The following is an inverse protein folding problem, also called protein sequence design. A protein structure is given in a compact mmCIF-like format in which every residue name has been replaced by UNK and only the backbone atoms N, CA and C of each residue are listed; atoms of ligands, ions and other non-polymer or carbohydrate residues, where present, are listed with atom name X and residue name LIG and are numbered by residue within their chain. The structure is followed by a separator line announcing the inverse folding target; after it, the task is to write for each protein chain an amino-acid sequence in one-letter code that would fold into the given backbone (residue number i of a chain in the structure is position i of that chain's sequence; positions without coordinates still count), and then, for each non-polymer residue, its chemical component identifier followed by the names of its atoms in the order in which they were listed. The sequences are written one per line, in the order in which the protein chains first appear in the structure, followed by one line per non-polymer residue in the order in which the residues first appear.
data_IF_541387879855
#
_entry.id   IF_541387879855
#
_cell.length_a   1.000
_cell.length_b   1.000
_cell.length_c   1.000
_cell.angle_alpha   90.00
_cell.angle_beta   90.00
_cell.angle_gamma   90.00
#
_symmetry.space_group_name_H-M   'P 1'
#
loop_
_entity.id
_entity.type
_entity.pdbx_description
1 polymer ?
#
# COMPACT_ATOMS: atom_id res chain seq x y z
N UNK A 1 -38.75 22.68 7.78
CA UNK A 1 -37.33 22.27 7.56
C UNK A 1 -36.84 22.90 5.82
N UNK A 2 -35.84 23.97 5.87
CA UNK A 2 -35.57 24.77 5.15
C UNK A 2 -35.11 23.61 3.69
N UNK A 3 -35.36 23.69 2.71
CA UNK A 3 -34.95 22.97 1.36
C UNK A 3 -32.98 22.80 1.36
N UNK A 4 -32.85 21.65 1.74
CA UNK A 4 -31.25 21.50 1.60
C UNK A 4 -31.06 21.86 0.31
N UNK A 5 -30.61 23.05 0.15
CA UNK A 5 -30.16 23.75 -1.31
C UNK A 5 -28.53 22.47 -1.35
N UNK A 6 -28.32 22.87 -2.70
CA UNK A 6 -27.10 22.40 -3.64
C UNK A 6 -26.00 23.32 -3.12
N UNK A 7 -26.26 24.80 -2.70
CA UNK A 7 -25.74 25.79 -2.75
C UNK A 7 -25.30 26.04 -1.40
N UNK A 8 -26.17 24.99 -0.14
CA UNK A 8 -25.44 24.87 0.82
C UNK A 8 -24.09 23.99 1.34
N UNK A 9 -24.79 22.80 0.55
CA UNK A 9 -23.77 21.65 0.93
C UNK A 9 -22.35 21.82 -0.58
N UNK A 10 -22.34 22.64 -0.95
CA UNK A 10 -20.93 23.48 -1.89
C UNK A 10 -20.35 24.02 -0.86
N UNK A 11 -20.75 24.68 0.29
CA UNK A 11 -19.80 24.95 0.98
C UNK A 11 -18.98 24.65 2.08
N UNK A 12 -20.19 23.93 2.36
CA UNK A 12 -19.87 22.85 3.77
C UNK A 12 -18.77 21.33 3.53
N UNK A 13 -19.08 20.93 1.91
CA UNK A 13 -18.52 19.43 1.57
C UNK A 13 -16.67 19.92 1.19
N UNK A 14 -16.39 21.31 0.72
CA UNK A 14 -14.90 21.24 0.79
C UNK A 14 -14.29 21.28 2.28
N UNK A 15 -14.81 21.40 3.47
CA UNK A 15 -14.45 21.83 4.65
C UNK A 15 -14.30 20.05 5.31
N UNK A 16 -14.72 19.31 4.63
CA UNK A 16 -14.68 17.55 5.19
C UNK A 16 -13.21 17.22 4.77
N UNK A 17 -12.67 17.25 5.79
CA UNK A 17 -11.26 16.23 5.92
C UNK A 17 -11.48 14.40 5.38
N UNK A 18 -11.85 14.38 4.16
CA UNK A 18 -11.59 13.30 3.40
C UNK A 18 -11.16 12.86 2.00
N UNK A 19 -11.73 11.94 1.25
CA UNK A 19 -10.57 11.93 -0.32
C UNK A 19 -10.59 12.79 -1.22
N UNK A 20 -11.51 13.10 -1.62
CA UNK A 20 -11.78 14.09 -2.29
C UNK A 20 -11.93 15.88 -1.90
N UNK A 21 -11.09 15.98 -0.59
CA UNK A 21 -10.03 17.40 -0.26
C UNK A 21 -8.68 17.13 -0.50
N UNK A 22 -8.51 15.90 -0.20
CA UNK A 22 -7.13 15.89 -0.22
C UNK A 22 -6.70 16.39 -1.24
N UNK A 23 -7.09 16.19 -2.38
CA UNK A 23 -6.18 16.85 -3.47
C UNK A 23 -5.07 15.46 -4.11
N UNK A 24 -5.41 14.26 -4.04
CA UNK A 24 -5.24 12.97 -4.27
C UNK A 24 -5.02 13.15 -6.29
N UNK A 25 -5.65 13.39 -7.13
CA UNK A 25 -5.69 13.54 -8.30
C UNK A 25 -6.09 14.82 -8.73
N UNK A 26 -5.67 15.47 -8.72
CA UNK A 26 -5.95 17.14 -8.81
C UNK A 26 -6.69 16.95 -10.37
N UNK A 27 -5.80 17.03 -11.92
CA UNK A 27 -6.42 16.58 -13.28
C UNK A 27 -6.17 15.22 -13.64
N UNK A 28 -5.35 14.87 -13.44
CA UNK A 28 -4.96 13.36 -13.92
C UNK A 28 -6.07 12.39 -14.07
N UNK A 29 -6.75 11.45 -14.68
CA UNK A 29 -7.77 10.33 -14.16
C UNK A 29 -7.12 9.88 -12.55
N UNK A 30 -6.88 8.52 -12.13
CA UNK A 30 -6.24 7.54 -11.41
C UNK A 30 -6.63 6.49 -12.46
N UNK A 31 -5.18 5.84 -12.49
CA UNK A 31 -5.30 5.26 -13.49
C UNK A 31 -5.75 3.75 -13.32
N UNK A 32 -6.29 3.19 -14.16
CA UNK A 32 -7.27 1.69 -13.69
C UNK A 32 -6.49 0.81 -13.07
N UNK A 33 -5.07 0.81 -13.39
CA UNK A 33 -4.08 0.36 -12.38
C UNK A 33 -4.48 0.58 -10.70
N UNK A 34 -4.48 2.07 -10.50
CA UNK A 34 -5.05 1.96 -9.34
C UNK A 34 -6.40 1.46 -8.26
N UNK A 35 -6.91 1.43 -9.20
CA UNK A 35 -8.31 0.41 -8.71
C UNK A 35 -7.94 -1.26 -8.30
N UNK A 36 -7.29 -1.39 -9.40
CA UNK A 36 -6.77 -3.06 -9.21
C UNK A 36 -5.80 -3.74 -7.97
N UNK A 37 -5.01 -2.43 -7.91
CA UNK A 37 -4.17 -2.66 -6.62
C UNK A 37 -4.87 -2.52 -5.66
N UNK A 38 -5.66 -1.58 -5.23
CA UNK A 38 -6.55 -1.24 -4.57
C UNK A 38 -7.19 -2.64 -3.78
N UNK A 39 -8.06 -2.88 -4.56
CA UNK A 39 -8.83 -4.08 -4.49
C UNK A 39 -8.05 -5.40 -4.38
N UNK A 40 -6.98 -6.10 -4.88
CA UNK A 40 -5.96 -6.74 -4.33
C UNK A 40 -5.47 -6.69 -3.50
N UNK A 41 -5.14 -5.23 -2.81
CA UNK A 41 -4.61 -4.77 -1.35
C UNK A 41 -5.62 -5.20 -0.22
N UNK A 42 -7.23 -5.35 -0.26
CA UNK A 42 -7.79 -5.77 0.34
C UNK A 42 -7.87 -7.00 0.92
N UNK A 43 -7.71 -7.48 -0.51
CA UNK A 43 -7.73 -9.21 -0.54
C UNK A 43 -6.63 -10.14 0.63
N UNK A 44 -5.29 -9.20 0.25
CA UNK A 44 -3.67 -10.14 0.93
C UNK A 44 -3.16 -9.23 1.41
N UNK A 45 -3.37 -7.51 2.04
CA UNK A 45 -3.14 -7.51 2.90
C UNK A 45 -3.53 -7.40 4.46
N UNK A 46 -2.49 -6.96 5.60
CA UNK A 46 -2.77 -6.82 6.50
C UNK A 46 -4.14 -6.59 7.21
N UNK A 47 -4.98 -6.76 8.05
CA UNK A 47 -6.27 -6.21 8.34
C UNK A 47 -6.26 -4.48 8.61
N UNK A 48 -4.79 -4.34 9.82
CA UNK A 48 -5.22 -3.33 10.43
C UNK A 48 -5.65 -1.99 9.29
N UNK A 49 -5.45 -1.52 7.83
CA UNK A 49 -5.80 -0.69 7.54
C UNK A 49 -7.19 -0.74 6.28
N UNK A 50 -7.43 -2.00 5.84
CA UNK A 50 -8.51 -2.45 5.35
C UNK A 50 -10.10 -1.34 4.54
N UNK A 51 -10.23 -0.93 6.20
CA UNK A 51 -11.30 0.01 5.98
C UNK A 51 -10.82 1.15 5.87
N UNK A 52 -8.99 1.70 5.15
CA UNK A 52 -9.21 2.99 4.92
C UNK A 52 -9.03 2.59 3.19
N UNK A 53 -8.37 1.44 2.69
CA UNK A 53 -8.69 0.51 1.53
C UNK A 53 -9.96 0.74 0.71
N UNK A 54 -11.23 0.71 1.78
CA UNK A 54 -12.03 0.28 0.49
C UNK A 54 -12.71 1.71 0.88
N UNK A 55 -11.96 3.02 1.89
CA UNK A 55 -12.35 4.16 1.57
C UNK A 55 -11.65 4.81 0.17
N UNK A 56 -10.66 4.44 0.34
CA UNK A 56 -10.01 4.99 -1.05
C UNK A 56 -10.50 4.28 -2.61
N UNK A 57 -10.66 2.71 -2.47
CA UNK A 57 -11.63 2.56 -3.57
C UNK A 57 -12.88 2.69 -3.94
N UNK A 58 -13.79 3.47 -2.82
CA UNK A 58 -15.09 4.39 -2.98
C UNK A 58 -14.41 5.38 -4.02
N UNK A 59 -13.69 6.28 -3.57
CA UNK A 59 -12.71 7.27 -4.33
C UNK A 59 -12.33 7.15 -6.18
N UNK A 60 -12.12 5.97 -6.21
CA UNK A 60 -11.27 5.50 -7.01
C UNK A 60 -12.70 4.93 -8.40
N UNK A 61 -13.57 4.56 -7.76
CA UNK A 61 -14.84 4.18 -8.55
C UNK A 61 -15.31 4.66 -8.69
N UNK A 62 -15.87 6.23 -7.81
CA UNK A 62 -16.49 7.33 -8.12
C UNK A 62 -15.51 7.93 -9.31
N UNK A 63 -14.49 7.90 -9.28
CA UNK A 63 -13.54 9.05 -10.47
C UNK A 63 -13.69 8.03 -11.61
N UNK A 64 -14.36 6.71 -11.89
CA UNK A 64 -14.37 6.05 -12.82
C UNK A 64 -15.89 6.27 -13.33
N UNK A 65 -16.84 6.86 -12.68
CA UNK A 65 -18.36 7.08 -12.86
C UNK A 65 -19.31 5.38 -12.28
N UNK A 66 -18.61 5.36 -11.18
CA UNK A 66 -19.25 3.60 -10.80
C UNK A 66 -19.59 4.60 -9.42
N UNK A 67 -20.32 5.03 -8.96
CA UNK A 67 -20.79 5.72 -7.93
C UNK A 67 -21.83 4.43 -6.96
N UNK A 68 -22.82 4.04 -7.66
CA UNK A 68 -23.19 2.83 -6.80
C UNK A 68 -22.20 1.87 -5.83
N UNK A 69 -21.22 1.37 -6.99
CA UNK A 69 -20.19 0.45 -6.47
C UNK A 69 -19.18 1.68 -5.65
N UNK A 70 -18.69 2.54 -5.94
CA UNK A 70 -18.11 3.54 -4.68
C UNK A 70 -19.29 3.45 -3.38
N UNK A 71 -20.49 3.08 -3.04
CA UNK A 71 -21.08 3.36 -1.84
C UNK A 71 -21.08 2.40 -1.20
N UNK A 72 -21.14 1.00 -1.87
CA UNK A 72 -20.83 -0.34 -1.52
C UNK A 72 -19.26 -0.38 -0.90
N UNK A 73 -18.57 0.26 -1.34
CA UNK A 73 -17.24 0.16 -0.55
C UNK A 73 -17.64 1.15 0.61
N UNK A 74 -18.16 1.68 0.44
CA UNK A 74 -18.09 2.84 1.86
C UNK A 74 -18.85 1.46 2.88
N UNK A 75 -19.62 1.06 2.33
CA UNK A 75 -20.67 0.13 3.51
C UNK A 75 -19.56 -0.46 4.23
N UNK A 76 -18.93 -1.17 3.22
CA UNK A 76 -17.68 -2.38 3.36
C UNK A 76 -16.69 -1.44 4.62
N UNK A 77 -16.56 -0.37 4.25
CA UNK A 77 -16.04 0.52 5.30
C UNK A 77 -15.90 0.67 6.68
N UNK A 78 -17.61 0.99 6.63
CA UNK A 78 -18.50 1.36 7.87
C UNK A 78 -18.55 -0.16 8.78
N UNK A 79 -18.51 -1.27 8.45
CA UNK A 79 -18.79 -2.32 8.73
C UNK A 79 -17.60 -3.10 9.43
N UNK A 80 -16.21 -2.41 8.59
CA UNK A 80 -15.05 -2.67 9.23
C UNK A 80 -14.57 -2.01 10.18
N UNK A 81 -15.08 -0.71 10.33
CA UNK A 81 -14.64 -0.09 11.18
C UNK A 81 -15.41 -0.42 12.97
N UNK A 82 -16.54 -0.74 12.68
CA UNK A 82 -17.68 -1.31 13.44
C UNK A 82 -16.68 -2.21 14.45
N UNK A 83 -16.37 -3.63 13.63
CA UNK A 83 -16.12 -4.56 14.03
C UNK A 83 -14.62 -4.57 14.65
N UNK A 84 -13.80 -3.60 13.70
CA UNK A 84 -12.42 -3.55 14.17
C UNK A 84 -12.05 -2.58 15.25
N UNK A 85 -12.95 -1.51 15.31
CA UNK A 85 -12.91 -0.45 15.80
C UNK A 85 -13.64 0.24 16.72
N UNK A 86 -14.30 -0.75 17.72
CA UNK A 86 -15.86 -0.50 18.90
C UNK A 86 -15.70 0.31 19.52
N UNK A 87 -14.74 0.56 19.94
CA UNK A 87 -14.43 1.82 21.05
C UNK A 87 -14.10 3.27 20.03
N UNK A 88 -13.87 3.42 18.69
CA UNK A 88 -13.75 5.00 18.27
C UNK A 88 -14.16 4.99 17.30
N UNK A 89 -15.69 4.03 16.90
CA UNK A 89 -16.01 4.12 15.63
C UNK A 89 -16.34 5.51 14.89
N UNK A 90 -17.23 6.50 15.82
CA UNK A 90 -17.27 7.77 15.51
C UNK A 90 -16.02 8.98 14.57
N UNK A 91 -14.71 8.51 15.59
CA UNK A 91 -13.84 8.76 14.75
C UNK A 91 -13.38 8.10 13.72
N UNK A 92 -12.99 6.86 13.85
CA UNK A 92 -12.39 6.13 12.07
C UNK A 92 -13.50 6.33 11.15
N UNK A 93 -14.85 6.51 11.23
CA UNK A 93 -15.94 6.87 10.38
C UNK A 93 -15.89 7.85 9.34
N UNK A 94 -15.44 8.71 10.11
CA UNK A 94 -15.40 10.29 9.61
C UNK A 94 -14.87 10.54 8.58
N UNK A 95 -13.93 9.99 7.96
CA UNK A 95 -13.63 9.95 6.31
C UNK A 95 -14.66 9.06 5.52
N UNK A 96 -15.33 7.90 6.21
CA UNK A 96 -15.64 7.41 5.44
C UNK A 96 -17.36 8.21 4.87
N UNK A 97 -17.82 8.53 6.32
CA UNK A 97 -19.11 9.86 6.58
C UNK A 97 -18.70 10.65 5.46
N UNK A 98 -17.70 11.40 4.93
CA UNK A 98 -17.03 12.56 4.77
C UNK A 98 -17.18 12.02 3.07
N UNK A 99 -17.08 10.93 2.44
CA UNK A 99 -16.90 10.54 1.25
C UNK A 99 -18.35 10.00 0.96
N UNK A 100 -19.23 9.48 1.74
CA UNK A 100 -20.52 9.36 1.62
C UNK A 100 -21.28 10.42 1.03
N UNK A 101 -21.13 11.77 1.65
CA UNK A 101 -21.34 13.33 1.90
C UNK A 101 -21.12 13.49 0.30
N UNK A 102 -20.10 13.56 -0.28
CA UNK A 102 -19.26 13.54 -1.63
C UNK A 102 -20.18 12.79 -2.81
N UNK A 103 -20.15 11.40 -2.49
CA UNK A 103 -20.70 10.44 -3.73
C UNK A 103 -22.30 10.77 -3.58
N UNK A 104 -23.24 11.37 -2.35
CA UNK A 104 -24.50 11.31 -2.33
C UNK A 104 -24.55 12.93 -3.22
N UNK A 105 -23.77 13.83 -2.58
CA UNK A 105 -24.28 14.79 -3.59
C UNK A 105 -23.62 15.21 -5.16
N UNK A 106 -22.73 13.88 -5.71
CA UNK A 106 -22.45 13.60 -7.05
C UNK A 106 -23.66 13.08 -7.64
N UNK A 107 -24.03 12.59 -6.87
CA UNK A 107 -25.32 11.57 -7.27
C UNK A 107 -26.97 12.15 -7.28
N UNK A 108 -26.66 13.70 -6.85
CA UNK A 108 -27.92 14.62 -6.58
C UNK A 108 -28.94 14.23 -5.71
N UNK A 109 -28.17 13.38 -5.13
CA UNK A 109 -29.28 12.74 -3.72
C UNK A 109 -28.83 13.54 -2.63
N UNK A 110 -29.10 15.00 -2.41
CA UNK A 110 -29.02 16.31 -1.65
C UNK A 110 -29.64 16.13 -0.06
N UNK A 111 -30.79 14.79 0.09
CA UNK A 111 -31.09 14.51 1.12
C UNK A 111 -30.30 13.55 2.38
N UNK A 112 -29.87 12.91 1.66
CA UNK A 112 -28.91 11.82 2.03
C UNK A 112 -27.45 12.90 2.25
N UNK A 113 -26.54 13.31 1.44
CA UNK A 113 -25.43 14.09 1.46
C UNK A 113 -25.72 14.70 2.64
N UNK A 114 -26.58 15.70 3.25
CA UNK A 114 -27.09 16.12 4.78
C UNK A 114 -26.85 15.07 5.56
N UNK A 115 -27.46 14.40 5.27
CA UNK A 115 -27.48 13.28 6.66
C UNK A 115 -25.96 12.62 6.75
N UNK A 116 -25.38 12.69 6.37
CA UNK A 116 -23.87 12.19 6.72
C UNK A 116 -22.92 13.33 7.04
N UNK A 117 -23.48 15.04 6.18
CA UNK A 117 -22.77 16.13 6.51
C UNK A 117 -23.12 16.29 7.93
N UNK A 118 -24.21 16.09 8.50
CA UNK A 118 -25.01 16.16 10.05
C UNK A 118 -24.07 14.86 10.99
N UNK A 119 -24.01 14.10 10.51
CA UNK A 119 -23.28 13.18 11.32
C UNK A 119 -21.73 13.33 11.28
N UNK A 120 -20.78 13.84 10.69
CA UNK A 120 -19.67 14.42 10.63
C UNK A 120 -19.75 15.81 11.64
N UNK A 121 -20.39 16.44 11.48
CA UNK A 121 -20.74 18.00 12.05
C UNK A 121 -21.27 17.39 13.79
N UNK A 122 -21.98 16.66 14.17
CA UNK A 122 -22.21 16.24 15.23
C UNK A 122 -21.30 15.62 16.19
N UNK A 123 -20.11 14.98 15.51
CA UNK A 123 -19.41 14.32 15.90
C UNK A 123 -17.88 15.47 16.05
N UNK A 124 -17.70 16.36 15.21
CA UNK A 124 -16.89 17.35 15.27
C UNK A 124 -17.25 18.79 16.31
N UNK A 125 -18.94 18.30 16.58
CA UNK A 125 -18.81 19.47 17.81
C UNK A 125 -18.52 19.23 19.02
N UNK A 126 -18.30 17.77 19.59
CA UNK A 126 -17.57 17.48 20.75
C UNK A 126 -16.20 17.89 20.77
N UNK A 127 -15.64 18.74 19.76
CA UNK A 127 -13.99 18.66 19.99
C UNK A 127 -13.86 20.07 19.31
N UNK A 128 -14.82 21.07 19.48
CA UNK A 128 -14.72 22.93 19.23
C UNK A 128 -14.42 23.40 17.55
N UNK A 129 -14.76 22.52 16.83
CA UNK A 129 -14.95 22.62 15.04
C UNK A 129 -15.69 21.67 14.89
N UNK A 130 -16.82 22.52 13.95
CA UNK A 130 -18.22 21.79 13.61
C UNK A 130 -18.29 20.86 12.01
N UNK A 131 -16.47 20.84 11.43
CA UNK A 131 -17.06 20.43 9.89
C UNK A 131 -15.55 19.75 10.03
N UNK A 132 -14.73 19.87 10.64
CA UNK A 132 -13.27 19.13 10.91
C UNK A 132 -12.59 18.89 12.00
N UNK A 133 -11.90 17.95 12.22
CA UNK A 133 -11.23 17.91 13.81
C UNK A 133 -9.74 17.48 12.89
N UNK A 134 -9.34 17.91 14.05
CA UNK A 134 -7.66 17.96 13.71
C UNK A 134 -7.11 16.79 14.93
N UNK A 135 -7.66 15.59 14.52
CA UNK A 135 -7.21 14.71 15.20
C UNK A 135 -6.47 13.65 14.82
N UNK A 136 -5.29 13.00 15.36
CA UNK A 136 -4.21 12.21 14.65
C UNK A 136 -4.87 10.59 13.88
N UNK A 137 -6.01 10.13 14.25
CA UNK A 137 -6.52 9.18 13.20
C UNK A 137 -6.85 9.46 12.15
N UNK A 138 -7.22 10.83 11.52
CA UNK A 138 -7.59 11.41 10.36
C UNK A 138 -6.39 11.92 9.48
N UNK A 139 -5.03 12.60 10.39
CA UNK A 139 -3.62 12.71 9.68
C UNK A 139 -2.75 11.02 9.69
N UNK A 140 -3.25 10.20 10.60
CA UNK A 140 -3.24 8.51 10.05
C UNK A 140 -3.55 8.23 8.84
N UNK A 141 -5.08 8.42 8.37
CA UNK A 141 -5.78 7.73 7.35
C UNK A 141 -5.29 8.64 6.20
N UNK A 142 -5.04 9.80 6.16
CA UNK A 142 -4.41 10.45 4.82
C UNK A 142 -2.84 9.95 4.79
N UNK A 143 -2.55 9.91 5.85
CA UNK A 143 -1.10 9.14 5.31
C UNK A 143 -1.25 8.26 4.69
N UNK A 144 -1.69 6.84 5.06
CA UNK A 144 -2.04 5.52 4.78
C UNK A 144 -2.77 5.57 3.17
N UNK A 145 -3.62 6.61 3.31
CA UNK A 145 -3.97 6.96 1.47
C UNK A 145 -2.78 7.14 0.48
N UNK A 146 -2.24 8.25 1.25
CA UNK A 146 -1.06 8.65 0.42
C UNK A 146 0.17 7.81 0.19
N UNK A 147 0.77 6.68 1.43
CA UNK A 147 1.52 5.75 1.02
C UNK A 147 0.74 4.93 -0.12
N UNK A 148 -0.44 4.90 -0.32
CA UNK A 148 -1.09 3.93 -1.50
C UNK A 148 -1.04 4.56 -2.50
N UNK A 149 -0.69 5.81 -2.54
CA UNK A 149 -0.83 6.63 -3.93
C UNK A 149 0.67 6.76 -4.52
N UNK A 150 1.57 6.22 -3.53
CA UNK A 150 2.95 6.27 -3.38
C UNK A 150 3.39 7.73 -4.36
N UNK A 151 5.35 7.18 -4.71
CA UNK A 151 5.89 7.94 -5.05
C UNK A 151 6.03 9.17 -4.73
N UNK A 152 5.69 10.17 -5.60
CA UNK A 152 6.00 11.62 -5.05
C UNK A 152 4.41 11.87 -4.05
N UNK A 153 3.96 11.46 -3.41
CA UNK A 153 3.06 11.36 -2.35
C UNK A 153 3.94 11.07 -0.60
N UNK A 154 5.12 9.76 -1.13
CA UNK A 154 5.53 9.79 1.07
C UNK A 154 5.82 10.23 1.11
N UNK A 155 6.55 11.73 1.08
CA UNK A 155 6.73 12.76 1.54
C UNK A 155 5.50 13.64 2.29
N UNK A 156 4.23 13.68 1.48
CA UNK A 156 3.31 14.11 2.47
C UNK A 156 2.45 13.25 3.76
N UNK A 157 2.69 11.81 3.11
CA UNK A 157 2.44 10.61 4.12
C UNK A 157 3.35 10.78 5.34
N UNK A 158 4.55 11.30 5.25
CA UNK A 158 5.79 11.50 6.37
C UNK A 158 5.43 12.37 7.10
N UNK A 159 4.90 13.22 6.52
CA UNK A 159 4.32 14.58 7.64
C UNK A 159 3.13 14.32 7.92
N UNK A 160 1.96 13.87 7.56
CA UNK A 160 1.03 13.06 8.21
C UNK A 160 1.17 12.25 9.63
N UNK A 161 1.87 11.43 9.22
CA UNK A 161 2.48 10.67 10.61
C UNK A 161 3.28 11.39 11.07
N UNK A 162 3.94 11.49 11.42
CA UNK A 162 4.77 12.84 12.58
C UNK A 162 3.67 13.79 12.89
N UNK A 163 2.63 14.25 12.27
CA UNK A 163 1.86 14.99 13.26
C UNK A 163 0.76 14.14 14.40
N UNK A 164 0.76 12.84 13.57
CA UNK A 164 -0.28 12.33 14.81
C UNK A 164 0.70 11.38 15.91
N UNK A 165 2.26 11.32 15.32
CA UNK A 165 2.93 11.26 16.60
C UNK A 165 3.43 12.20 17.11
N UNK A 166 2.92 13.69 17.13
CA UNK A 166 3.17 15.16 17.86
C UNK A 166 2.42 14.61 18.69
N UNK A 167 0.95 14.14 18.90
CA UNK A 167 -0.03 14.15 19.47
C UNK A 167 0.15 12.73 20.35
N UNK A 168 0.71 11.52 19.68
CA UNK A 168 0.50 10.18 20.04
C UNK A 168 1.96 9.72 19.69
N UNK A 169 3.00 9.53 20.70
CA UNK A 169 4.53 9.62 20.45
C UNK A 169 4.37 7.96 20.29
N UNK A 170 4.19 7.17 20.82
CA UNK A 170 4.00 6.01 21.05
C UNK A 170 2.77 4.59 20.45
N UNK A 171 2.15 5.60 19.27
CA UNK A 171 0.96 4.64 18.76
C UNK A 171 1.59 3.77 17.71
N UNK A 172 1.31 2.29 17.73
CA UNK A 172 1.73 1.44 16.47
C UNK A 172 1.55 1.84 15.50
N UNK A 173 0.30 2.24 15.15
CA UNK A 173 0.23 2.13 13.94
C UNK A 173 0.75 3.16 13.30
N UNK A 174 0.87 4.69 14.17
CA UNK A 174 1.26 5.67 13.28
C UNK A 174 2.91 5.57 13.50
N UNK A 175 3.66 5.06 13.89
CA UNK A 175 5.13 4.60 13.76
C UNK A 175 5.00 3.84 12.85
N UNK A 176 4.35 2.85 12.55
CA UNK A 176 4.27 1.82 11.35
C UNK A 176 4.45 2.97 10.00
N UNK A 177 3.06 3.25 10.14
CA UNK A 177 3.03 4.14 8.78
C UNK A 177 4.45 5.12 8.38
N UNK A 178 4.83 5.79 9.66
CA UNK A 178 5.97 6.68 9.43
C UNK A 178 7.41 5.89 9.05
N UNK A 179 7.69 4.83 9.53
CA UNK A 179 8.40 3.87 9.03
C UNK A 179 8.43 3.37 7.68
N UNK A 180 7.62 3.11 7.27
CA UNK A 180 7.06 2.98 6.07
C UNK A 180 7.18 4.16 5.05
N UNK A 181 6.68 4.76 5.36
CA UNK A 181 7.09 6.54 4.31
C UNK A 181 8.29 6.89 4.44
N UNK A 182 8.95 6.80 5.36
CA UNK A 182 10.51 7.20 5.50
C UNK A 182 11.45 5.78 4.65
N UNK A 183 10.82 4.58 4.49
CA UNK A 183 11.87 3.35 3.73
C UNK A 183 11.31 4.08 2.79
N UNK A 184 10.58 4.49 2.08
CA UNK A 184 10.28 4.66 0.60
C UNK A 184 10.99 5.71 0.15
N UNK A 185 10.97 6.80 1.30
CA UNK A 185 12.30 7.96 0.85
C UNK A 185 13.93 7.92 0.90
N UNK A 186 13.95 6.56 1.48
CA UNK A 186 14.82 5.93 1.12
C UNK A 186 16.16 5.96 0.51
N UNK A 187 15.67 6.39 -0.99
CA UNK A 187 16.34 5.77 -2.15
C UNK A 187 17.84 6.61 -1.87
N UNK A 188 18.62 6.60 -1.02
CA UNK A 188 19.97 6.74 -1.19
C UNK A 188 20.92 6.05 0.19
N UNK A 189 21.88 5.24 0.15
CA UNK A 189 22.18 4.70 0.85
C UNK A 189 22.91 5.30 1.46
N UNK A 190 23.48 6.51 2.01
CA UNK A 190 23.83 7.04 3.13
C UNK A 190 22.55 7.70 3.89
N UNK A 191 21.59 7.09 3.91
CA UNK A 191 20.96 7.56 4.78
C UNK A 191 20.24 6.53 5.58
N UNK A 192 21.06 6.97 7.10
CA UNK A 192 20.53 5.59 8.02
C UNK A 192 19.10 6.50 8.88
N UNK A 193 18.53 7.16 8.50
CA UNK A 193 17.06 7.40 9.47
C UNK A 193 16.46 6.76 9.08
N UNK A 194 15.89 5.50 8.49
CA UNK A 194 15.05 5.14 8.30
C UNK A 194 15.02 3.45 8.91
N UNK A 195 16.64 3.30 9.31
CA UNK A 195 16.98 1.94 10.46
C UNK A 195 15.94 2.15 11.37
N UNK A 196 16.36 3.82 12.22
CA UNK A 196 16.03 3.17 13.53
C UNK A 196 14.73 3.83 13.67
N UNK A 197 13.97 4.26 12.65
CA UNK A 197 12.33 4.04 12.86
C UNK A 197 11.83 3.17 12.69
N UNK A 198 12.44 1.93 11.85
CA UNK A 198 11.96 0.73 11.55
C UNK A 198 12.27 -0.30 12.85
N UNK A 199 12.59 0.12 13.47
CA UNK A 199 13.44 -0.53 14.84
C UNK A 199 12.18 -0.34 16.12
N UNK A 200 12.02 0.89 15.98
CA UNK A 200 10.97 1.43 16.72
C UNK A 200 9.53 1.23 16.55
N UNK A 201 9.39 1.16 15.40
CA UNK A 201 8.00 0.53 14.79
C UNK A 201 8.01 -0.52 14.97
N UNK A 202 8.89 -1.62 14.88
CA UNK A 202 9.06 -2.81 15.52
C UNK A 202 8.38 -3.21 16.70
N UNK A 203 9.04 -2.30 17.83
CA UNK A 203 9.38 -2.18 19.35
C UNK A 203 7.69 -2.12 19.61
N UNK A 204 6.87 -1.69 19.04
CA UNK A 204 5.55 -1.06 19.46
C UNK A 204 4.89 -1.58 18.41
N UNK A 205 4.95 -2.40 17.60
CA UNK A 205 4.51 -3.04 16.36
C UNK A 205 5.19 -4.62 16.29
N UNK A 206 5.35 -5.63 17.24
CA UNK A 206 5.92 -6.94 17.11
C UNK A 206 5.23 -7.69 15.85
N UNK A 207 3.94 -7.75 16.24
CA UNK A 207 3.37 -8.53 15.29
C UNK A 207 3.38 -7.69 13.70
N UNK A 208 3.73 -7.08 13.37
CA UNK A 208 3.90 -6.30 11.65
C UNK A 208 4.71 -7.41 11.12
N UNK A 209 4.81 -8.17 9.99
CA UNK A 209 5.73 -9.12 9.66
C UNK A 209 6.24 -8.24 8.42
N UNK A 210 5.87 -7.37 7.77
CA UNK A 210 6.20 -6.23 6.73
C UNK A 210 7.18 -5.33 6.96
N UNK A 211 6.96 -4.64 8.40
CA UNK A 211 8.32 -3.59 8.56
C UNK A 211 9.58 -4.61 9.10
N UNK A 212 9.28 -6.01 9.70
CA UNK A 212 10.32 -6.89 10.04
C UNK A 212 10.79 -7.22 8.59
N UNK A 213 10.52 -7.31 7.39
CA UNK A 213 10.46 -7.46 6.19
C UNK A 213 11.83 -6.49 5.59
N UNK A 214 11.14 -5.23 5.75
CA UNK A 214 11.58 -3.85 5.60
C UNK A 214 13.08 -3.48 6.33
N UNK A 215 13.21 -4.00 7.88
CA UNK A 215 13.91 -3.57 7.90
C UNK A 215 14.80 -4.65 7.58
N UNK A 216 14.76 -5.79 7.27
CA UNK A 216 16.06 -6.98 6.62
C UNK A 216 16.44 -5.98 5.25
N UNK A 217 15.65 -5.99 4.78
CA UNK A 217 15.89 -5.14 3.86
C UNK A 217 17.14 -4.16 4.21
N UNK A 218 16.42 -3.64 4.41
CA UNK A 218 17.32 -1.88 4.80
C UNK A 218 18.92 -2.37 5.60
N UNK A 219 19.07 -3.52 6.97
CA UNK A 219 20.23 -4.21 6.79
C UNK A 219 20.97 -5.04 5.73
N UNK A 220 20.32 -5.84 4.83
CA UNK A 220 20.84 -5.98 3.54
C UNK A 220 21.73 -4.74 3.08
N UNK A 221 20.78 -3.60 2.58
CA UNK A 221 21.41 -2.45 1.71
C UNK A 221 22.78 -1.82 2.90
N UNK A 222 23.04 -1.67 3.90
CA UNK A 222 23.77 -1.45 4.78
C UNK A 222 25.24 -2.82 5.52
N UNK A 223 25.08 -3.74 4.07
CA UNK A 223 26.29 -5.41 4.26
C UNK A 223 25.58 -5.40 6.10
N UNK A 224 24.85 -5.77 6.52
CA UNK A 224 24.18 -5.97 7.82
C UNK A 224 23.34 -7.32 7.22
N UNK A 225 23.43 -8.04 6.64
CA UNK A 225 22.27 -9.10 5.99
C UNK A 225 22.22 -10.11 7.04
N UNK A 226 23.73 -10.39 7.94
CA UNK A 226 23.07 -11.54 9.06
C UNK A 226 22.44 -11.52 9.76
N UNK A 227 22.16 -9.96 10.27
CA UNK A 227 21.35 -9.62 11.39
C UNK A 227 19.65 -9.47 10.74
N UNK A 228 19.52 -9.06 9.11
CA UNK A 228 18.11 -9.03 8.09
C UNK A 228 18.05 -10.59 7.93
N UNK A 229 18.35 -11.89 8.06
CA UNK A 229 17.92 -12.49 7.28
C UNK A 229 16.99 -13.05 8.89
N UNK A 230 17.20 -13.45 9.86
CA UNK A 230 16.71 -13.79 10.77
C UNK A 230 15.09 -13.18 11.10
N UNK A 231 15.13 -12.33 10.58
CA UNK A 231 13.55 -11.57 10.60
C UNK A 231 13.04 -11.84 9.40
N UNK A 232 13.06 -12.11 8.15
CA UNK A 232 12.59 -12.55 6.79
C UNK A 232 12.35 -13.73 7.14
N UNK A 233 13.30 -15.14 7.90
CA UNK A 233 12.44 -16.45 8.13
C UNK A 233 11.01 -16.01 9.49
N UNK A 234 11.65 -15.02 10.35
CA UNK A 234 10.18 -15.13 11.27
C UNK A 234 8.76 -14.29 10.53
N UNK A 235 9.16 -13.54 9.70
CA UNK A 235 7.88 -12.89 8.47
C UNK A 235 7.57 -14.13 8.17
N UNK A 236 8.61 -15.15 7.54
CA UNK A 236 7.54 -15.99 6.62
C UNK A 236 6.79 -16.67 7.32
N UNK A 237 7.36 -17.28 8.76
CA UNK A 237 6.85 -18.44 9.23
C UNK A 237 5.53 -17.48 9.97
N UNK A 238 5.30 -16.66 10.62
CA UNK A 238 4.03 -15.91 10.52
C UNK A 238 3.32 -15.28 10.02
N UNK A 239 3.29 -14.95 8.62
CA UNK A 239 3.14 -14.49 7.60
C UNK A 239 2.90 -15.19 6.39
N UNK A 240 2.85 -16.31 6.37
CA UNK A 240 3.07 -17.40 5.31
C UNK A 240 2.02 -16.84 3.48
N UNK A 241 1.43 -16.24 3.74
CA UNK A 241 0.39 -15.89 2.62
C UNK A 241 0.25 -14.80 2.38
N UNK A 242 0.76 -14.09 3.18
CA UNK A 242 1.12 -12.50 2.94
C UNK A 242 1.38 -11.79 2.18
N UNK A 243 0.92 -11.88 0.53
CA UNK A 243 1.60 -11.12 -0.44
C UNK A 243 2.73 -9.94 -0.27
N UNK A 244 2.52 -8.98 0.44
CA UNK A 244 3.84 -8.27 0.40
C UNK A 244 4.67 -8.36 1.12
N UNK A 245 4.85 -8.95 2.13
CA UNK A 245 5.59 -10.13 3.31
C UNK A 245 5.99 -10.76 2.16
N UNK A 246 5.66 -11.65 1.29
CA UNK A 246 6.40 -12.71 0.90
C UNK A 246 6.93 -12.04 -0.73
N UNK A 247 6.78 -10.62 -1.38
CA UNK A 247 7.17 -10.12 -2.55
C UNK A 247 7.92 -9.47 -1.48
N UNK A 248 8.39 -8.94 -0.66
CA UNK A 248 9.59 -7.75 0.09
C UNK A 248 10.80 -9.42 0.21
N UNK A 249 10.44 -10.48 0.93
CA UNK A 249 11.12 -11.44 1.28
C UNK A 249 12.28 -12.07 -0.24
N UNK A 250 11.31 -11.93 -1.29
CA UNK A 250 11.79 -12.18 -2.54
C UNK A 250 12.92 -11.53 -2.91
N UNK A 251 12.65 -10.29 -2.55
CA UNK A 251 13.00 -9.07 -3.11
C UNK A 251 15.13 -9.25 -2.33
N UNK A 252 14.76 -9.44 -0.55
CA UNK A 252 15.67 -10.19 0.02
C UNK A 252 16.72 -11.42 -0.68
N UNK A 253 15.49 -12.45 -0.86
CA UNK A 253 16.25 -13.51 -1.23
C UNK A 253 17.37 -13.01 -2.81
N UNK A 254 16.56 -12.60 -3.38
CA UNK A 254 17.38 -12.51 -4.99
C UNK A 254 18.58 -11.14 -5.11
N UNK A 255 18.36 -10.41 -3.78
CA UNK A 255 19.89 -9.27 -3.47
C UNK A 255 20.81 -10.51 -2.78
N UNK A 256 20.82 -11.45 -2.31
CA UNK A 256 21.49 -12.12 -1.41
C UNK A 256 21.79 -13.32 -2.58
N UNK A 257 21.28 -13.52 -3.77
CA UNK A 257 21.65 -14.63 -4.92
C UNK A 257 20.75 -15.88 -4.44
N UNK A 258 20.31 -16.11 -3.34
CA UNK A 258 19.24 -17.18 -3.50
C UNK A 258 18.16 -16.76 -4.42
N UNK A 259 18.03 -17.14 -6.17
CA UNK A 259 17.25 -16.75 -6.97
C UNK A 259 16.19 -17.83 -6.95
N UNK A 260 16.47 -19.46 -6.76
CA UNK A 260 15.80 -20.28 -6.31
C UNK A 260 14.25 -19.99 -5.39
N UNK A 261 15.17 -19.50 -4.07
CA UNK A 261 13.97 -19.57 -3.04
C UNK A 261 13.11 -17.84 -3.17
N UNK A 262 13.78 -17.14 -3.76
CA UNK A 262 12.59 -15.66 -4.58
C UNK A 262 11.94 -16.16 -5.30
N UNK A 263 12.05 -17.08 -6.49
CA UNK A 263 10.87 -17.58 -7.29
C UNK A 263 10.15 -18.41 -6.78
N UNK A 264 10.31 -19.25 -5.43
CA UNK A 264 9.69 -20.28 -4.95
C UNK A 264 8.11 -19.09 -4.52
N UNK A 265 9.01 -18.24 -3.53
CA UNK A 265 7.95 -17.01 -2.92
C UNK A 265 7.14 -16.06 -3.75
N UNK A 266 7.64 -15.59 -4.55
CA UNK A 266 7.01 -14.70 -5.47
C UNK A 266 6.74 -16.03 -6.65
N UNK A 267 6.17 -17.32 -6.17
CA UNK A 267 4.98 -18.14 -7.23
C UNK A 267 3.85 -18.32 -6.17
N UNK A 268 4.41 -18.81 -4.86
CA UNK A 268 3.44 -18.46 -3.95
C UNK A 268 2.50 -16.90 -3.21
N UNK A 269 2.91 -16.02 -3.94
CA UNK A 269 2.56 -14.67 -4.17
C UNK A 269 2.01 -14.99 -5.23
N UNK A 270 1.86 -15.58 -6.13
CA UNK A 270 1.47 -15.48 -7.71
C UNK A 270 -0.61 -16.33 -7.21
N UNK A 271 0.33 -17.41 -6.53
CA UNK A 271 -0.99 -17.94 -6.57
C UNK A 271 -2.27 -17.47 -5.60
N UNK A 272 -2.04 -16.65 -4.99
CA UNK A 272 -2.86 -15.71 -3.81
C UNK A 272 -3.55 -14.65 -4.93
N UNK A 273 -2.31 -13.74 -6.17
CA UNK A 273 -2.80 -12.77 -6.86
C UNK A 273 -2.46 -13.57 -8.35
N UNK A 274 -3.32 -14.71 -8.87
CA UNK A 274 -3.26 -15.07 -10.00
C UNK A 274 -3.28 -13.67 -11.21
N UNK A 275 -3.76 -12.71 -11.10
CA UNK A 275 -3.54 -12.09 -12.11
C UNK A 275 -2.46 -10.91 -12.30
N UNK A 276 -1.63 -10.85 -11.38
CA UNK A 276 -1.11 -10.00 -10.63
C UNK A 276 0.23 -10.21 -11.84
N UNK A 277 0.48 -8.94 -13.12
CA UNK A 277 1.28 -9.10 -13.96
C UNK A 277 2.98 -8.99 -13.34
N UNK A 278 2.95 -8.07 -12.28
CA UNK A 278 4.03 -7.65 -11.37
C UNK A 278 4.97 -8.94 -11.31
N UNK A 279 4.22 -10.06 -10.12
CA UNK A 279 5.08 -11.48 -9.82
C UNK A 279 5.14 -12.00 -10.65
N UNK A 280 4.53 -11.92 -12.32
CA UNK A 280 4.83 -12.57 -13.17
C UNK A 280 6.18 -12.05 -14.01
N UNK A 281 6.25 -10.88 -13.82
CA UNK A 281 7.49 -9.74 -14.18
C UNK A 281 8.53 -10.04 -13.54
N UNK A 282 8.21 -10.19 -11.80
CA UNK A 282 9.54 -10.44 -11.04
C UNK A 282 10.40 -11.53 -10.58
N UNK A 283 8.91 -12.86 -11.45
CA UNK A 283 9.52 -14.36 -11.70
C UNK A 283 10.35 -14.42 -12.89
N UNK A 284 10.06 -13.83 -13.98
CA UNK A 284 10.65 -13.64 -15.51
C UNK A 284 12.40 -13.12 -14.86
N UNK A 285 12.45 -11.94 -14.13
CA UNK A 285 13.80 -11.23 -13.65
C UNK A 285 14.43 -12.70 -13.20
N UNK A 286 14.00 -12.80 -12.04
CA UNK A 286 14.68 -13.95 -11.71
C UNK A 286 14.92 -15.17 -12.26
N UNK A 287 14.32 -15.80 -12.91
CA UNK A 287 14.74 -16.79 -14.14
C UNK A 287 15.94 -16.29 -14.97
N UNK A 288 15.96 -15.02 -15.73
CA UNK A 288 16.64 -14.51 -16.09
C UNK A 288 18.33 -14.53 -15.62
N UNK A 289 17.84 -13.84 -14.14
CA UNK A 289 19.02 -13.62 -13.62
C UNK A 289 19.83 -14.86 -13.64
N UNK A 290 19.38 -15.87 -13.29
CA UNK A 290 19.20 -17.20 -13.10
C UNK A 290 20.56 -17.52 -14.65
N UNK A 291 19.61 -17.64 -15.29
CA UNK A 291 20.45 -17.63 -16.66
C UNK A 291 21.79 -16.76 -17.11
N UNK A 292 21.76 -15.65 -16.78
CA UNK A 292 23.05 -15.04 -16.74
C UNK A 292 23.91 -15.72 -15.32
N UNK A 293 23.88 -16.05 -14.58
CA UNK A 293 24.59 -16.82 -13.22
C UNK A 293 25.66 -17.93 -13.47
N UNK A 294 24.30 -18.82 -14.43
CA UNK A 294 25.35 -20.37 -15.19
C UNK A 294 26.32 -19.73 -16.43
N UNK A 295 25.74 -18.79 -17.10
CA UNK A 295 26.43 -18.17 -18.28
C UNK A 295 27.33 -17.41 -17.53
N UNK A 296 27.75 -17.01 -16.42
CA UNK A 296 29.06 -16.82 -15.76
C UNK A 296 29.62 -17.39 -15.21
N UNK A 297 29.34 -18.93 -14.96
CA UNK A 297 30.57 -20.20 -14.55
C UNK A 297 30.95 -20.41 -15.72
N UNK A 298 32.33 -21.07 -15.54
CA UNK A 298 33.09 -21.25 -16.60
C UNK A 298 32.74 -22.32 -17.18
N UNK A 299 31.89 -22.92 -16.62
CA UNK A 299 31.31 -24.46 -17.60
C UNK A 299 30.42 -24.36 -17.97
N UNK A 300 29.78 -23.08 -18.78
CA UNK A 300 28.87 -22.95 -19.51
C UNK A 300 28.53 -23.56 -20.75
N UNK A 301 29.24 -24.19 -21.43
CA UNK A 301 29.46 -24.70 -22.53
C UNK A 301 29.07 -25.95 -22.47
N UNK A 302 29.00 -26.72 -21.30
CA UNK A 302 28.70 -28.34 -20.88
C UNK A 302 27.38 -28.12 -21.69
N UNK A 303 27.07 -29.51 -21.80
CA UNK A 303 25.39 -29.94 -22.68
C UNK A 303 24.61 -29.42 -21.94
N UNK A 304 24.98 -29.99 -20.48
CA UNK A 304 24.02 -29.75 -19.16
C UNK A 304 23.50 -28.40 -18.88
N UNK A 305 24.31 -27.80 -19.09
CA UNK A 305 23.86 -26.31 -18.62
C UNK A 305 23.76 -26.11 -19.85
N UNK A 306 23.57 -25.86 -21.15
CA UNK A 306 22.79 -25.61 -22.16
C UNK A 306 21.68 -26.17 -22.28
N UNK A 307 21.14 -27.25 -21.72
CA UNK A 307 19.67 -27.53 -22.28
C UNK A 307 18.99 -27.09 -20.58
N UNK A 308 19.96 -26.45 -19.15
CA UNK A 308 19.55 -26.03 -18.31
C UNK A 308 19.08 -24.57 -18.53
N UNK A 309 20.13 -23.68 -19.66
CA UNK A 309 19.95 -22.48 -20.10
C UNK A 309 18.55 -22.42 -20.61
N UNK A 310 18.32 -22.93 -21.86
CA UNK A 310 16.87 -23.44 -22.72
C UNK A 310 16.00 -23.08 -21.84
N UNK A 311 16.14 -24.41 -21.13
CA UNK A 311 14.77 -24.68 -19.92
C UNK A 311 14.02 -23.08 -18.95
N UNK A 312 15.31 -22.19 -18.43
CA UNK A 312 15.33 -21.55 -17.70
C UNK A 312 14.98 -20.00 -18.66
N UNK A 313 15.63 -20.01 -19.83
CA UNK A 313 15.35 -19.17 -20.64
C UNK A 313 13.88 -19.80 -21.44
N UNK A 314 13.10 -20.44 -21.42
CA UNK A 314 12.02 -20.70 -21.88
C UNK A 314 10.83 -20.54 -20.29
N UNK A 315 11.32 -20.74 -19.24
CA UNK A 315 10.35 -20.19 -18.39
C UNK A 315 10.26 -18.51 -18.51
N UNK A 316 11.58 -17.88 -18.69
CA UNK A 316 11.63 -16.20 -18.58
C UNK A 316 10.46 -16.03 -19.31
N UNK A 317 10.79 -16.59 -20.89
CA UNK A 317 9.59 -15.51 -21.74
C UNK A 317 8.30 -16.04 -21.50
N UNK A 318 7.97 -17.51 -20.71
CA UNK A 318 6.63 -17.85 -20.20
C UNK A 318 6.07 -16.81 -19.53
N UNK A 319 6.80 -16.44 -18.60
CA UNK A 319 6.07 -15.61 -17.12
C UNK A 319 6.39 -13.95 -17.33
N UNK A 320 7.26 -13.48 -18.96
CA UNK A 320 7.44 -12.41 -19.34
C UNK A 320 5.96 -11.91 -20.60
N UNK A 321 5.79 -13.17 -21.28
CA UNK A 321 4.74 -13.16 -21.96
C UNK A 321 3.04 -12.96 -20.74
N UNK A 322 3.42 -13.85 -20.06
CA UNK A 322 2.19 -13.60 -19.15
C UNK A 322 1.83 -12.32 -18.43
N UNK A 323 3.33 -11.52 -18.22
CA UNK A 323 2.75 -10.49 -17.88
C UNK A 323 2.40 -9.57 -18.73
N UNK A 324 3.15 -9.23 -19.98
CA UNK A 324 2.64 -8.53 -21.31
C UNK A 324 0.88 -8.71 -21.36
N UNK A 325 0.46 -10.16 -21.10
CA UNK A 325 -1.05 -10.27 -21.40
C UNK A 325 -1.94 -10.15 -20.65
N UNK A 326 -1.38 -10.20 -19.34
CA UNK A 326 -1.87 -9.43 -18.00
C UNK A 326 -1.70 -8.09 -18.37
N UNK A 327 -1.57 -7.67 -18.94
CA UNK A 327 -1.11 -6.02 -19.29
C UNK A 327 -0.52 -4.96 -18.08
N UNK A 328 -0.12 -3.91 -18.17
CA UNK A 328 0.72 -3.37 -17.38
C UNK A 328 -0.55 -3.64 -15.65
N UNK A 329 -0.19 -3.95 -14.84
CA UNK A 329 -0.90 -4.33 -13.48
C UNK A 329 0.36 -3.29 -12.41
N UNK A 330 -0.77 -2.05 -12.21
CA UNK A 330 0.02 -1.10 -11.39
C UNK A 330 0.84 -1.10 -10.04
N UNK A 331 1.07 -2.45 -9.69
CA UNK A 331 2.22 -2.78 -8.63
C UNK A 331 3.30 -1.97 -9.16
N UNK A 332 3.49 -2.10 -10.44
CA UNK A 332 5.28 -1.54 -11.02
C UNK A 332 5.35 -0.07 -10.91
N UNK A 333 4.02 0.77 -10.87
CA UNK A 333 4.22 2.05 -10.87
C UNK A 333 4.82 3.24 -9.82
N UNK A 334 4.55 2.74 -8.55
CA UNK A 334 4.98 3.24 -6.93
C UNK A 334 5.79 2.48 -6.44
N UNK A 335 5.62 0.98 -6.52
CA UNK A 335 6.79 0.16 -5.25
C UNK A 335 8.17 0.49 -6.17
N UNK A 336 8.45 0.67 -7.11
CA UNK A 336 9.54 0.66 -8.19
C UNK A 336 9.96 2.18 -8.54
N UNK A 337 9.80 3.36 -8.36
CA UNK A 337 9.95 4.23 -8.93
C UNK A 337 11.08 5.03 -8.37
N UNK A 338 11.64 4.54 -7.55
CA UNK A 338 13.10 4.72 -6.40
C UNK A 338 14.38 4.54 -6.55
N UNK A 339 14.30 2.71 -6.88
CA UNK A 339 15.49 2.41 -7.29
C UNK A 339 15.67 2.22 -9.23
N UNK A 340 16.02 3.05 -10.08
CA UNK A 340 16.65 2.27 -11.31
C UNK A 340 16.89 1.06 -10.52
N UNK A 341 16.54 0.12 -11.79
CA UNK A 341 17.87 -1.26 -11.64
C UNK A 341 19.12 -0.64 -12.59
N UNK A 342 20.15 0.28 -11.36
CA UNK A 342 21.16 0.38 -11.80
C UNK A 342 21.91 -0.95 -11.87
N UNK A 343 22.12 -1.82 -13.09
CA UNK A 343 23.08 -2.44 -13.15
C UNK A 343 24.20 -2.12 -12.65
N UNK A 344 24.02 -3.63 -11.74
CA UNK A 344 25.62 -4.09 -11.13
C UNK A 344 26.20 -4.55 -12.01
N UNK A 345 27.26 -3.43 -12.45
CA UNK A 345 28.63 -3.85 -13.48
C UNK A 345 29.36 -5.26 -13.28
#
# INVERSE_FOLDING_TARGET
MSEVSKNSLEKILPQLKCHFTWNLFQKDSPSHDLEDRVCNQIEFLNTEFKATMHNLLAYVKHLHGQNEAALECLQQAEELIQREHADQVEIRSLVTWGNYAWVYYHLGRFSEAQVYVDKVKHTCEKFSNPYSIECPELDSEEGWTLLQCGGKWNERAKVCFEKALEEKPNNPEFSSGLAIAMYHLDGKPQKQFSLNVLKQAIELSPDNQYIKVLLALKLQNINKEAKGEPLVIEALEKAPCQTDVLCRAAKFYRKKGDLDKAIELLKKALESMPNSSYYCHLISSCYTAKVKQIKNTEDSDTSWNREKIEELSKYARDYAKKAIEKGPNPLNAYFDLAEPETECY
#
